data_IF_385771536666
#
_entry.id   IF_385771536666
#
_cell.length_a   1.000
_cell.length_b   1.000
_cell.length_c   1.000
_cell.angle_alpha   90.00
_cell.angle_beta   90.00
_cell.angle_gamma   90.00
#
_symmetry.space_group_name_H-M   'P 1'
#
loop_
_entity.id
_entity.type
_entity.pdbx_description
1 polymer ?
#
# COMPACT_ATOMS: atom_id res chain seq x y z
N UNK A 1 3.85 0.15 -3.51
CA UNK A 1 3.58 0.60 -2.59
C UNK A 1 2.97 -0.31 -1.15
N UNK A 2 3.63 0.22 0.14
CA UNK A 2 3.07 -0.58 0.73
C UNK A 2 3.48 0.30 2.36
N UNK A 3 2.96 0.04 3.06
CA UNK A 3 3.02 0.86 4.39
C UNK A 3 3.07 -0.19 5.89
N UNK A 4 3.72 0.46 7.31
CA UNK A 4 3.83 -0.03 8.00
C UNK A 4 2.70 1.04 9.28
N UNK A 5 1.97 0.68 9.88
CA UNK A 5 1.21 1.35 10.83
C UNK A 5 0.88 0.62 12.16
N UNK A 6 0.49 0.66 13.00
CA UNK A 6 0.65 0.01 14.53
C UNK A 6 -0.41 -1.00 14.89
N UNK A 7 -0.66 -1.63 13.61
CA UNK A 7 -2.09 -2.42 13.66
C UNK A 7 -3.58 -2.32 13.56
N UNK A 8 -4.09 -3.12 14.04
CA UNK A 8 -5.74 -3.12 14.03
C UNK A 8 -6.30 -2.87 15.54
N UNK A 9 -6.95 -1.78 15.75
CA UNK A 9 -7.29 -1.62 17.57
C UNK A 9 -8.71 -2.10 17.66
N UNK A 10 -9.54 -1.57 16.21
CA UNK A 10 -11.22 -1.63 16.42
C UNK A 10 -11.63 -3.11 15.22
N UNK A 11 -11.70 -4.25 15.92
CA UNK A 11 -11.84 -5.36 15.10
C UNK A 11 -13.45 -5.73 15.60
N UNK A 12 -13.52 -6.61 14.85
CA UNK A 12 -15.34 -7.32 14.93
C UNK A 12 -14.65 -8.46 15.10
N UNK A 13 -14.69 -9.43 16.70
CA UNK A 13 -13.77 -10.69 16.43
C UNK A 13 -15.33 -11.82 16.39
N UNK A 14 -16.14 -11.06 16.52
CA UNK A 14 -17.59 -12.32 15.61
C UNK A 14 -17.62 -12.78 14.37
N UNK A 15 -17.19 -11.86 13.63
CA UNK A 15 -17.30 -11.72 12.02
C UNK A 15 -15.60 -12.48 11.03
N UNK A 16 -16.08 -13.59 10.40
CA UNK A 16 -14.97 -13.91 9.44
C UNK A 16 -14.62 -12.68 8.34
N UNK A 17 -14.08 -12.32 8.81
CA UNK A 17 -13.26 -10.97 7.32
C UNK A 17 -13.69 -11.14 6.13
N UNK A 18 -13.66 -13.04 5.25
CA UNK A 18 -13.97 -12.96 4.10
C UNK A 18 -15.62 -13.29 4.47
N UNK A 19 -16.52 -12.30 5.41
CA UNK A 19 -18.24 -12.21 5.20
C UNK A 19 -18.43 -11.32 5.51
N UNK A 20 -17.88 -10.87 5.32
CA UNK A 20 -18.14 -8.54 5.55
C UNK A 20 -18.18 -8.80 3.92
N UNK A 21 -19.31 -7.47 4.02
CA UNK A 21 -19.70 -6.84 2.96
C UNK A 21 -18.29 -5.87 2.51
N UNK A 22 -18.36 -4.97 0.87
CA UNK A 22 -17.10 -4.12 0.88
C UNK A 22 -17.39 -2.74 2.06
N UNK A 23 -18.57 -2.41 2.22
CA UNK A 23 -19.17 -1.11 3.16
C UNK A 23 -18.90 -1.35 4.90
N UNK A 24 -19.14 -2.83 5.18
CA UNK A 24 -18.99 -2.99 6.60
C UNK A 24 -17.15 -3.33 6.42
N UNK A 25 -16.42 -3.65 5.77
CA UNK A 25 -15.29 -3.79 5.57
C UNK A 25 -14.52 -2.16 5.56
N UNK A 26 -15.04 -1.50 5.33
CA UNK A 26 -14.57 0.30 4.65
C UNK A 26 -14.89 0.54 6.20
N UNK A 27 -16.12 0.24 6.60
CA UNK A 27 -16.46 1.10 8.28
C UNK A 27 -15.53 0.49 9.22
N UNK A 28 -14.54 -0.65 9.21
CA UNK A 28 -13.55 -0.85 10.25
C UNK A 28 -12.56 -0.39 10.10
N UNK A 29 -11.88 -0.45 8.64
CA UNK A 29 -11.06 0.17 8.44
C UNK A 29 -10.98 1.34 8.44
N UNK A 30 -11.88 2.57 8.11
CA UNK A 30 -12.19 3.63 8.20
C UNK A 30 -12.07 4.11 9.77
N UNK A 31 -12.26 3.38 10.58
CA UNK A 31 -12.43 3.85 12.69
C UNK A 31 -11.13 3.42 12.79
N UNK A 32 -10.46 2.17 12.23
CA UNK A 32 -8.78 2.00 12.75
C UNK A 32 -7.91 3.29 12.08
N UNK A 33 -7.74 3.69 10.82
CA UNK A 33 -7.13 4.74 10.46
C UNK A 33 -7.50 5.97 11.02
N UNK A 34 -8.79 6.26 11.01
CA UNK A 34 -8.86 7.92 11.39
C UNK A 34 -8.29 7.60 12.99
N UNK A 35 -8.02 6.94 13.97
CA UNK A 35 -8.19 6.71 15.39
C UNK A 35 -6.55 6.32 15.42
N UNK A 36 -5.50 6.25 13.91
CA UNK A 36 -4.03 5.71 14.61
C UNK A 36 -3.00 6.35 13.70
N UNK A 37 -1.89 6.67 13.57
CA UNK A 37 -1.29 7.98 12.86
C UNK A 37 -0.11 6.56 11.95
N UNK A 38 0.45 6.95 10.71
CA UNK A 38 1.19 6.03 10.06
C UNK A 38 2.29 6.11 10.60
N UNK A 39 3.20 4.76 10.47
CA UNK A 39 4.31 4.80 10.90
C UNK A 39 5.51 4.90 9.62
N UNK A 40 5.27 4.45 8.64
CA UNK A 40 6.25 4.20 7.53
C UNK A 40 5.52 4.28 6.67
N UNK A 41 6.40 4.74 5.10
CA UNK A 41 5.28 4.72 3.59
C UNK A 41 6.76 4.27 2.76
N UNK A 42 6.63 3.04 2.25
CA UNK A 42 7.30 2.83 0.90
C UNK A 42 7.08 2.81 -0.27
N UNK A 43 7.49 3.53 -1.43
CA UNK A 43 7.93 3.73 -2.66
C UNK A 43 8.69 3.42 -3.29
N UNK A 44 8.52 2.15 -3.98
CA UNK A 44 9.82 1.43 -4.98
C UNK A 44 8.64 1.65 -6.44
N UNK A 45 9.99 2.62 -7.03
CA UNK A 45 9.74 3.34 -8.55
C UNK A 45 10.13 2.22 -9.36
N UNK A 46 9.25 1.99 -10.93
CA UNK A 46 9.89 1.31 -11.98
C UNK A 46 8.97 1.52 -13.16
N UNK A 47 10.27 1.10 -14.06
CA UNK A 47 9.84 1.38 -15.72
C UNK A 47 8.69 0.37 -16.26
N UNK A 48 8.06 0.60 -17.12
CA UNK A 48 7.17 -0.51 -17.65
C UNK A 48 8.04 -2.16 -17.77
N UNK A 49 9.45 -2.14 -17.63
CA UNK A 49 9.99 -3.04 -17.88
C UNK A 49 10.51 -3.81 -16.23
N UNK A 50 10.42 -2.88 -15.27
CA UNK A 50 11.13 -3.47 -14.60
C UNK A 50 12.14 -3.04 -13.64
N UNK A 51 12.52 -1.64 -13.94
CA UNK A 51 13.58 -1.44 -13.86
C UNK A 51 13.63 -0.48 -12.85
N UNK A 52 14.11 -0.32 -11.58
CA UNK A 52 14.40 0.20 -10.71
C UNK A 52 15.43 1.80 -10.97
N UNK A 53 14.62 3.04 -10.78
CA UNK A 53 15.50 4.72 -11.16
C UNK A 53 17.51 4.06 -10.25
N UNK A 54 18.43 4.51 -11.48
CA UNK A 54 19.54 4.11 -10.79
C UNK A 54 20.26 5.65 -10.93
N UNK A 55 19.73 6.31 -11.21
CA UNK A 55 20.37 8.12 -11.25
C UNK A 55 21.48 8.23 -12.21
N UNK A 56 21.85 7.61 -13.44
CA UNK A 56 23.60 6.94 -13.68
C UNK A 56 24.41 6.49 -12.43
N UNK A 57 23.73 6.13 -11.84
CA UNK A 57 24.99 5.15 -10.92
C UNK A 57 25.22 3.29 -10.83
N UNK A 58 26.19 2.66 -10.40
CA UNK A 58 25.49 1.40 -10.63
C UNK A 58 24.10 0.85 -9.25
N UNK A 59 24.13 1.85 -8.11
CA UNK A 59 22.97 1.48 -7.23
C UNK A 59 21.59 1.91 -7.92
N UNK A 60 20.38 0.82 -7.34
CA UNK A 60 18.97 1.13 -7.74
C UNK A 60 18.54 1.60 -6.39
N UNK A 61 17.35 2.50 -6.65
CA UNK A 61 16.65 3.33 -5.66
C UNK A 61 15.74 3.19 -5.22
N UNK A 62 15.21 3.05 -3.72
CA UNK A 62 13.55 2.57 -3.17
C UNK A 62 13.65 3.91 -2.14
N UNK A 63 12.78 3.59 -1.82
CA UNK A 63 12.23 5.46 -0.94
C UNK A 63 11.33 4.34 0.31
N UNK A 64 12.12 4.69 1.59
CA UNK A 64 10.77 4.60 3.00
C UNK A 64 10.62 5.83 3.28
N UNK A 65 9.89 6.47 3.79
CA UNK A 65 9.50 7.56 4.64
C UNK A 65 9.00 7.51 5.87
N UNK A 66 9.73 7.53 6.94
CA UNK A 66 9.82 7.41 8.15
C UNK A 66 9.03 8.34 8.75
N UNK A 67 7.47 8.51 9.69
CA UNK A 67 6.74 9.53 10.19
C UNK A 67 6.77 9.90 11.40
N UNK A 68 6.70 11.09 12.12
CA UNK A 68 7.08 11.25 13.23
C UNK A 68 5.99 11.28 14.47
N UNK A 69 4.62 11.47 13.52
CA UNK A 69 3.03 11.73 14.59
C UNK A 69 2.84 10.24 15.74
N UNK A 70 3.27 9.34 14.97
CA UNK A 70 3.07 8.23 15.84
C UNK A 70 4.00 7.98 17.52
N UNK A 71 3.19 8.14 18.62
CA UNK A 71 3.81 8.27 19.67
C UNK A 71 3.50 6.96 20.47
N UNK A 72 4.35 6.17 20.82
CA UNK A 72 3.92 4.85 21.82
C UNK A 72 3.21 5.18 23.38
N UNK A 73 3.92 6.27 23.58
CA UNK A 73 2.68 6.90 24.94
C UNK A 73 2.16 7.39 25.05
N UNK A 74 1.42 8.07 23.98
CA UNK A 74 0.00 8.44 23.85
C UNK A 74 -0.77 7.60 22.82
N UNK A 75 -0.32 7.42 21.94
CA UNK A 75 -1.42 7.02 21.02
C UNK A 75 -1.89 4.87 20.80
N UNK A 76 -2.90 4.88 20.52
CA UNK A 76 -3.84 3.71 20.36
C UNK A 76 -2.97 2.73 19.19
N UNK A 77 -2.32 1.58 19.90
CA UNK A 77 -1.99 0.37 18.91
C UNK A 77 -1.82 -0.67 19.08
N UNK A 78 -2.21 -1.59 18.35
CA UNK A 78 -1.56 -3.32 18.94
C UNK A 78 -0.19 -3.74 19.35
N UNK A 79 -0.05 -3.81 20.33
CA UNK A 79 1.03 -4.00 20.97
C UNK A 79 1.89 -5.64 20.24
N UNK A 80 1.37 -6.65 19.51
CA UNK A 80 1.62 -7.31 19.25
C UNK A 80 2.29 -6.90 16.95
N UNK A 81 1.59 -6.21 16.97
CA UNK A 81 2.00 -4.85 15.57
C UNK A 81 3.10 -4.49 16.23
N UNK A 82 3.65 -3.65 17.38
CA UNK A 82 4.10 -2.97 17.53
C UNK A 82 5.53 -3.89 18.31
N UNK A 83 5.73 -4.96 18.53
CA UNK A 83 6.48 -5.95 18.90
C UNK A 83 6.93 -6.47 17.97
N UNK A 84 6.28 -6.76 16.67
CA UNK A 84 6.81 -7.02 15.43
C UNK A 84 7.85 -6.63 14.44
N UNK A 85 6.88 -4.97 14.06
CA UNK A 85 7.93 -3.74 14.07
C UNK A 85 9.08 -3.40 14.33
N UNK A 86 9.52 -3.50 16.08
CA UNK A 86 10.51 -3.48 16.51
C UNK A 86 11.65 -4.35 15.93
N UNK A 87 10.53 -5.65 16.05
CA UNK A 87 12.18 -6.96 15.97
C UNK A 87 12.35 -6.92 14.67
N UNK A 88 11.62 -6.12 13.63
CA UNK A 88 12.14 -5.66 11.86
C UNK A 88 12.66 -4.21 12.00
N UNK A 89 13.16 -3.77 13.62
CA UNK A 89 14.35 -2.80 13.51
C UNK A 89 13.77 -1.35 13.71
N UNK A 90 12.32 -1.22 13.07
CA UNK A 90 11.69 0.37 13.42
C UNK A 90 12.11 0.93 14.68
N UNK A 91 12.99 2.19 15.07
CA UNK A 91 12.89 2.65 16.16
C UNK A 91 12.07 3.86 15.88
N UNK A 92 11.12 3.37 16.76
CA UNK A 92 9.89 4.73 17.12
C UNK A 92 10.23 6.12 18.10
N UNK A 93 11.37 5.39 18.69
CA UNK A 93 11.90 6.73 19.53
C UNK A 93 12.62 7.90 18.28
N UNK A 94 13.64 7.45 17.15
CA UNK A 94 14.03 8.02 15.91
C UNK A 94 12.85 8.73 15.35
N UNK A 95 11.83 7.76 14.78
CA UNK A 95 10.81 8.21 14.44
C UNK A 95 10.32 10.16 14.94
N UNK A 96 10.02 9.50 16.29
CA UNK A 96 9.28 10.61 16.75
C UNK A 96 10.05 11.69 16.91
N UNK A 97 11.09 11.60 16.77
CA UNK A 97 12.64 12.93 16.96
C UNK A 97 12.90 13.52 15.36
N UNK A 98 12.92 12.80 14.71
CA UNK A 98 13.02 13.10 13.43
C UNK A 98 12.34 12.45 11.63
N UNK A 99 11.54 12.01 12.52
CA UNK A 99 10.31 11.80 11.33
C UNK A 99 10.20 12.55 10.35
N UNK A 100 9.52 12.17 9.19
CA UNK A 100 8.41 13.24 8.16
C UNK A 100 7.33 13.79 8.73
N UNK A 101 6.80 15.20 8.57
CA UNK A 101 5.79 15.67 9.41
C UNK A 101 4.99 15.14 8.19
N UNK A 102 4.07 14.33 8.01
CA UNK A 102 2.81 14.35 7.41
C UNK A 102 2.42 14.98 6.56
N UNK A 103 2.06 16.53 7.36
CA UNK A 103 1.34 17.55 6.41
C UNK A 103 2.82 18.08 5.64
N UNK A 104 4.02 17.98 6.13
CA UNK A 104 4.93 18.98 5.31
C UNK A 104 5.31 17.51 3.87
N UNK A 105 4.89 16.06 4.11
CA UNK A 105 4.88 15.29 2.96
C UNK A 105 3.84 15.18 1.79
N UNK A 106 2.75 15.35 2.55
CA UNK A 106 1.33 15.74 1.77
C UNK A 106 1.84 16.67 0.81
N UNK A 107 1.93 17.77 1.30
CA UNK A 107 2.44 18.75 0.26
C UNK A 107 3.32 18.59 -0.56
N UNK A 108 4.69 17.90 -0.41
CA UNK A 108 5.84 17.70 -1.05
C UNK A 108 4.81 16.48 -2.32
N UNK A 109 4.43 15.99 -1.81
CA UNK A 109 4.19 14.42 -2.43
C UNK A 109 2.85 15.08 -3.61
N UNK A 110 2.43 15.92 -3.23
CA UNK A 110 1.08 16.37 -3.98
C UNK A 110 1.51 17.43 -5.23
N UNK A 111 2.59 17.69 -5.01
CA UNK A 111 3.69 18.25 -6.03
C UNK A 111 4.57 17.34 -6.96
N UNK A 112 4.95 16.23 -6.37
CA UNK A 112 5.58 15.51 -7.14
C UNK A 112 5.17 15.07 -8.48
N UNK A 113 4.14 15.12 -8.99
CA UNK A 113 3.51 14.27 -10.08
C UNK A 113 3.11 12.77 -10.12
N UNK A 114 3.24 12.55 -8.64
CA UNK A 114 3.01 10.89 -8.28
C UNK A 114 1.43 11.03 -7.86
N UNK A 115 0.70 11.98 -7.17
CA UNK A 115 -0.58 12.45 -6.55
C UNK A 115 -0.96 13.40 -7.35
N UNK A 116 -2.53 13.38 -7.99
CA UNK A 116 -3.25 14.71 -8.63
C UNK A 116 -2.66 15.20 -10.10
N UNK A 117 -1.94 14.02 -10.35
CA UNK A 117 -1.45 14.34 -11.78
C UNK A 117 -2.34 14.58 -12.99
N UNK A 118 -2.73 15.81 -13.57
CA UNK A 118 -3.71 15.40 -15.22
C UNK A 118 -3.34 14.67 -16.00
N UNK A 119 -4.68 13.93 -16.03
CA UNK A 119 -5.05 12.81 -16.62
C UNK A 119 -4.52 12.60 -18.21
N UNK A 120 -3.97 13.71 -18.86
CA UNK A 120 -2.59 12.92 -19.99
C UNK A 120 -1.64 13.03 -19.60
N UNK A 121 -1.04 13.58 -18.52
CA UNK A 121 0.04 12.78 -17.86
C UNK A 121 0.05 11.27 -17.57
N UNK A 122 -1.49 11.35 -17.21
CA UNK A 122 -1.64 10.22 -16.06
C UNK A 122 -2.11 8.87 -16.60
N UNK A 123 -1.83 9.01 -17.94
CA UNK A 123 -1.94 7.06 -18.62
C UNK A 123 -1.13 6.12 -18.56
N UNK A 124 -0.14 6.63 -18.16
CA UNK A 124 0.98 5.44 -18.17
C UNK A 124 1.41 5.56 -16.63
N UNK A 125 0.80 6.26 -15.73
CA UNK A 125 1.10 5.51 -14.36
C UNK A 125 0.72 4.85 -13.60
N UNK A 126 0.97 3.55 -13.31
CA UNK A 126 0.70 2.50 -12.76
C UNK A 126 0.64 2.47 -10.94
N UNK A 127 -0.02 2.19 -10.37
CA UNK A 127 -0.26 2.01 -8.81
C UNK A 127 -0.14 0.72 -8.52
N UNK A 128 1.03 -0.13 -7.86
CA UNK A 128 0.56 -1.48 -7.61
C UNK A 128 0.91 -1.64 -6.23
N UNK A 129 -0.23 -2.48 -5.45
CA UNK A 129 0.14 -2.60 -3.89
C UNK A 129 -0.29 -4.30 -3.47
N UNK A 130 -0.34 -4.53 -2.57
CA UNK A 130 -0.75 -5.95 -2.00
C UNK A 130 -1.36 -5.68 -0.99
N UNK A 131 -2.52 -6.16 -0.91
CA UNK A 131 -4.12 -5.89 0.11
C UNK A 131 -3.68 -4.64 0.80
N UNK A 132 -4.52 -3.57 0.27
CA UNK A 132 -3.90 -2.26 -0.01
C UNK A 132 -4.82 -1.42 1.04
N UNK A 133 -5.88 -1.96 1.35
CA UNK A 133 -6.93 -1.40 2.11
C UNK A 133 -6.71 -0.06 2.80
N UNK A 134 -6.04 -0.36 3.73
CA UNK A 134 -5.57 0.35 5.03
C UNK A 134 -4.20 1.31 4.29
N UNK A 135 -3.44 0.73 3.12
CA UNK A 135 -2.56 1.59 2.66
C UNK A 135 -3.15 2.87 2.00
N UNK A 136 -3.92 2.60 1.59
CA UNK A 136 -4.95 3.98 0.71
C UNK A 136 -5.19 4.49 1.71
N UNK A 137 -6.18 4.02 2.63
CA UNK A 137 -6.79 4.79 4.02
C UNK A 137 -5.64 6.13 4.49
N UNK A 138 -4.57 5.76 5.22
CA UNK A 138 -3.54 6.36 5.06
C UNK A 138 -3.39 7.23 4.47
N UNK A 139 -3.11 7.28 3.35
CA UNK A 139 -2.73 8.06 2.35
C UNK A 139 -3.23 8.74 2.51
N UNK A 140 -4.82 8.31 1.97
CA UNK A 140 -6.05 9.68 1.69
C UNK A 140 -5.88 10.23 3.33
N UNK A 141 -5.91 9.80 4.25
CA UNK A 141 -6.28 10.77 5.63
C UNK A 141 -4.94 11.93 5.22
N UNK A 142 -3.54 11.14 5.15
CA UNK A 142 -2.20 12.28 4.83
C UNK A 142 -2.60 13.07 4.12
N UNK A 143 -3.25 13.06 2.90
CA UNK A 143 -3.27 13.83 1.55
C UNK A 143 -4.50 14.58 1.23
N UNK A 144 -5.64 14.51 2.13
CA UNK A 144 -7.05 14.91 2.41
C UNK A 144 -6.97 15.80 3.76
N UNK A 145 -5.88 15.81 4.61
CA UNK A 145 -5.53 16.37 6.17
C UNK A 145 -7.01 16.31 6.55
N UNK A 146 -8.07 15.12 6.68
CA UNK A 146 -9.08 15.10 7.23
C UNK A 146 -9.25 13.49 7.15
N UNK A 147 -10.19 13.07 8.56
CA UNK A 147 -10.70 11.63 9.04
C UNK A 147 -11.22 11.69 7.33
N UNK A 148 -11.29 10.20 6.86
CA UNK A 148 -11.87 9.50 5.75
C UNK A 148 -13.55 9.90 5.44
N UNK A 149 -13.72 9.86 4.32
CA UNK A 149 -15.38 9.80 4.48
C UNK A 149 -16.22 8.57 4.79
N UNK A 150 -17.35 9.12 5.29
CA UNK A 150 -18.49 7.68 5.61
C UNK A 150 -18.67 7.02 4.79
N UNK A 151 -19.17 7.41 3.34
CA UNK A 151 -19.08 6.82 1.86
C UNK A 151 -17.95 5.82 1.71
N UNK A 152 -17.98 4.67 1.19
CA UNK A 152 -17.28 3.88 0.64
C UNK A 152 -16.95 4.50 -0.94
N UNK A 153 -18.03 4.72 -1.62
CA UNK A 153 -17.87 5.54 -3.09
C UNK A 153 -17.09 6.88 -2.67
N UNK A 154 -17.26 7.60 -2.04
CA UNK A 154 -16.98 8.91 -1.94
C UNK A 154 -15.28 8.84 -1.61
N UNK A 155 -14.77 7.34 -0.56
CA UNK A 155 -13.77 7.12 -0.69
C UNK A 155 -12.69 6.72 -1.88
N UNK A 156 -13.64 5.68 -2.21
CA UNK A 156 -12.78 5.36 -3.71
C UNK A 156 -12.52 6.29 -5.24
N UNK A 157 -13.81 7.64 -4.64
CA UNK A 157 -13.39 8.69 -5.52
C UNK A 157 -12.19 9.46 -5.15
N UNK A 158 -12.07 9.37 -3.99
CA UNK A 158 -10.63 10.06 -3.51
C UNK A 158 -9.30 9.44 -3.89
N UNK A 159 -9.51 7.51 -4.01
CA UNK A 159 -8.25 7.11 -4.29
C UNK A 159 -8.22 7.36 -5.63
N UNK A 160 -9.31 7.35 -6.84
CA UNK A 160 -9.05 7.55 -8.22
C UNK A 160 -8.74 8.99 -8.33
N UNK A 161 -8.82 10.10 -7.75
CA UNK A 161 -8.79 11.26 -7.53
C UNK A 161 -7.10 11.59 -7.88
N UNK A 162 -6.86 11.22 -5.83
CA UNK A 162 -5.22 11.06 -5.73
C UNK A 162 -4.32 10.45 -6.63
N UNK A 163 -4.73 8.74 -7.00
CA UNK A 163 -3.27 7.85 -7.54
C UNK A 163 -4.27 8.09 -8.68
N UNK A 164 -4.73 8.27 -9.57
CA UNK A 164 -5.18 8.02 -11.43
C UNK A 164 -5.56 7.00 -11.41
N UNK A 165 -5.81 6.62 -12.74
CA UNK A 165 -6.80 5.56 -13.33
C UNK A 165 -6.24 4.19 -13.34
N UNK A 166 -5.13 3.81 -12.62
CA UNK A 166 -4.54 2.41 -12.73
C UNK A 166 -3.79 2.07 -11.66
N UNK A 167 -4.60 1.30 -10.58
CA UNK A 167 -4.22 1.02 -9.32
C UNK A 167 -5.28 -0.40 -9.62
N UNK A 168 -4.01 -1.38 -9.10
CA UNK A 168 -3.91 -3.35 -9.17
C UNK A 168 -3.19 -3.34 -7.66
N UNK A 169 -4.48 -4.44 -7.28
CA UNK A 169 -4.01 -4.84 -5.64
C UNK A 169 -3.83 -6.71 -6.10
N UNK A 170 -2.82 -6.89 -6.37
CA UNK A 170 -1.90 -8.11 -5.73
C UNK A 170 -3.30 -8.95 -4.95
N UNK A 171 -3.10 -9.08 -3.97
CA UNK A 171 -4.02 -9.69 -3.11
C UNK A 171 -5.32 -10.16 -4.08
N UNK A 172 -6.11 -9.53 -4.74
CA UNK A 172 -7.19 -9.93 -5.22
C UNK A 172 -7.02 -10.66 -6.68
N UNK A 173 -6.15 -9.89 -7.31
CA UNK A 173 -5.79 -11.17 -8.53
C UNK A 173 -4.46 -12.60 -7.94
N UNK A 174 -4.33 -12.80 -7.05
CA UNK A 174 -4.27 -14.05 -6.26
C UNK A 174 -4.97 -14.82 -7.00
N UNK A 175 -6.35 -14.61 -6.50
CA UNK A 175 -7.28 -15.56 -6.35
C UNK A 175 -7.51 -16.42 -8.23
N UNK A 176 -7.26 -15.76 -9.39
CA UNK A 176 -7.10 -16.15 -10.72
C UNK A 176 -5.94 -16.85 -10.95
N UNK A 177 -5.02 -16.56 -10.27
CA UNK A 177 -3.66 -17.26 -10.57
C UNK A 177 -3.23 -18.35 -9.79
N UNK A 178 -4.16 -19.13 -9.33
CA UNK A 178 -4.23 -20.05 -8.09
C UNK A 178 -3.14 -19.76 -7.22
N UNK A 179 -3.01 -18.47 -6.54
CA UNK A 179 -1.80 -18.26 -5.18
C UNK A 179 -2.57 -17.92 -3.95
N UNK A 180 -1.84 -18.11 -3.30
CA UNK A 180 -2.39 -18.07 -1.71
C UNK A 180 -1.40 -17.34 -0.45
N UNK A 181 -1.87 -16.67 0.32
CA UNK A 181 -1.42 -16.28 1.49
C UNK A 181 -0.75 -14.96 1.33
N UNK A 182 0.33 -14.52 2.37
CA UNK A 182 0.82 -13.26 1.92
C UNK A 182 1.99 -12.71 1.31
N UNK A 183 2.11 -11.57 1.09
CA UNK A 183 3.53 -11.28 0.15
C UNK A 183 4.56 -12.10 0.06
N UNK A 184 5.13 -12.06 0.97
CA UNK A 184 6.46 -13.43 0.84
C UNK A 184 6.11 -14.25 0.15
N UNK A 185 4.55 -15.44 0.37
CA UNK A 185 4.54 -16.38 -0.19
C UNK A 185 4.25 -16.36 -1.68
N UNK A 186 3.58 -15.80 -1.65
CA UNK A 186 3.07 -15.11 -3.01
C UNK A 186 4.70 -14.61 -3.63
N UNK A 187 5.40 -14.58 -3.30
CA UNK A 187 6.59 -13.65 -4.27
C UNK A 187 7.75 -15.17 -3.86
N UNK A 188 7.90 -16.04 -3.30
CA UNK A 188 8.32 -17.58 -3.06
C UNK A 188 8.07 -18.05 -4.44
N UNK A 189 6.12 -17.79 -4.30
CA UNK A 189 5.98 -19.03 -5.33
C UNK A 189 5.85 -18.43 -7.20
N UNK A 190 6.07 -17.29 -7.32
CA UNK A 190 6.60 -16.93 -8.02
C UNK A 190 8.06 -16.53 -8.51
N UNK A 191 9.11 -17.52 -7.80
CA UNK A 191 10.54 -17.10 -7.46
C UNK A 191 10.79 -15.60 -8.07
N UNK A 192 10.43 -15.14 -7.11
CA UNK A 192 11.30 -13.92 -6.95
C UNK A 192 11.26 -13.36 -5.20
N UNK A 193 12.89 -12.85 -4.71
CA UNK A 193 13.45 -13.42 -3.54
C UNK A 193 13.31 -11.56 -3.33
N UNK A 194 13.86 -11.13 -2.12
CA UNK A 194 13.61 -10.13 -1.37
C UNK A 194 15.23 -9.91 -1.23
N UNK A 195 15.08 -8.60 -2.62
CA UNK A 195 16.78 -7.99 -2.86
C UNK A 195 17.35 -7.46 -2.01
N UNK A 196 16.05 -6.46 -1.07
CA UNK A 196 17.00 -5.33 0.03
C UNK A 196 15.97 -5.12 1.27
N UNK A 197 16.84 -4.62 2.63
CA UNK A 197 15.54 -4.57 3.38
C UNK A 197 15.31 -5.83 4.24
N UNK A 198 13.84 -5.66 5.05
CA UNK A 198 13.41 -6.62 5.70
C UNK A 198 12.02 -7.04 5.51
N UNK A 199 11.14 -8.13 5.72
CA UNK A 199 9.93 -8.24 5.61
C UNK A 199 9.48 -7.19 6.76
N UNK A 200 8.18 -6.33 6.77
CA UNK A 200 7.67 -5.59 7.60
C UNK A 200 8.59 -4.34 7.88
N UNK A 201 8.88 -3.78 6.64
CA UNK A 201 9.53 -2.25 6.25
C UNK A 201 9.29 -2.24 5.19
N UNK A 202 8.20 -0.93 5.09
CA UNK A 202 7.93 -0.35 3.92
C UNK A 202 7.96 -0.23 2.63
N UNK A 203 9.68 0.45 2.86
CA UNK A 203 10.51 0.53 1.70
C UNK A 203 10.86 -0.80 0.71
N UNK A 204 11.19 -2.24 1.76
CA UNK A 204 11.31 -3.05 1.25
C UNK A 204 10.28 -4.13 0.76
N UNK A 205 9.54 -3.82 1.52
CA UNK A 205 7.85 -4.61 1.25
C UNK A 205 7.37 -3.98 -0.26
N UNK A 206 7.44 -2.62 -0.52
CA UNK A 206 7.04 -1.69 -1.85
C UNK A 206 7.77 -2.45 -3.04
N UNK A 207 9.26 -2.89 -2.44
CA UNK A 207 10.26 -3.72 -3.96
C UNK A 207 9.52 -4.63 -3.82
N UNK A 208 9.81 -5.59 -2.82
CA UNK A 208 8.97 -6.76 -3.45
C UNK A 208 7.37 -7.11 -4.04
N UNK A 209 6.84 -6.30 -3.67
CA UNK A 209 5.60 -5.72 -4.30
C UNK A 209 5.63 -5.58 -5.78
N UNK A 210 6.61 -5.12 -6.29
CA UNK A 210 6.52 -4.21 -7.67
C UNK A 210 7.27 -5.16 -8.23
N UNK A 211 8.05 -5.80 -7.67
CA UNK A 211 8.75 -7.12 -8.33
C UNK A 211 8.12 -8.17 -8.50
N UNK A 212 7.47 -8.85 -7.23
CA UNK A 212 6.61 -9.58 -7.83
C UNK A 212 5.59 -9.46 -8.52
N UNK A 213 5.15 -8.18 -8.93
CA UNK A 213 3.78 -7.81 -10.17
C UNK A 213 4.22 -8.12 -11.26
N UNK A 214 5.85 -7.39 -11.37
CA UNK A 214 6.53 -7.72 -12.83
C UNK A 214 6.29 -9.21 -13.71
N UNK A 215 6.74 -10.33 -12.60
CA UNK A 215 6.57 -11.57 -12.54
C UNK A 215 5.28 -12.04 -12.65
N UNK A 216 4.36 -11.91 -12.13
CA UNK A 216 3.14 -12.02 -12.39
C UNK A 216 2.61 -11.80 -13.56
N UNK A 217 2.84 -10.35 -13.93
CA UNK A 217 2.16 -10.47 -15.20
C UNK A 217 2.70 -10.74 -16.18
N UNK A 218 4.02 -11.18 -16.29
CA UNK A 218 4.50 -12.21 -17.52
C UNK A 218 4.37 -13.47 -17.35
N UNK A 219 3.98 -14.32 -16.23
CA UNK A 219 3.77 -15.52 -15.94
C UNK A 219 2.07 -16.30 -16.37
N UNK A 220 1.20 -14.50 -16.01
CA UNK A 220 -0.27 -15.37 -16.26
C UNK A 220 -1.13 -14.03 -16.74
N UNK A 221 -0.35 -12.97 -16.96
CA UNK A 221 -0.87 -12.20 -18.31
C UNK A 221 -0.44 -11.68 -19.55
N UNK A 222 0.28 -12.92 -20.28
CA UNK A 222 1.08 -12.00 -21.35
C UNK A 222 0.38 -12.55 -22.16
N UNK A 223 0.82 -12.12 -23.87
CA UNK A 223 -0.07 -12.55 -25.14
C UNK A 223 -1.94 -12.24 -24.48
N UNK A 224 -2.79 -13.07 -25.11
CA UNK A 224 -4.57 -13.07 -25.15
C UNK A 224 -4.64 -12.81 -23.69
N UNK A 225 -4.07 -13.18 -22.47
CA UNK A 225 -4.26 -12.60 -21.10
C UNK A 225 -4.20 -11.31 -20.66
N UNK A 226 -3.60 -10.27 -21.84
CA UNK A 226 -2.94 -9.12 -20.82
C UNK A 226 -4.26 -8.27 -20.75
N UNK A 227 -5.28 -8.14 -21.68
CA UNK A 227 -6.11 -7.59 -21.67
C UNK A 227 -7.18 -7.64 -20.31
N UNK A 228 -7.34 -8.91 -19.52
CA UNK A 228 -8.11 -9.29 -18.28
C UNK A 228 -7.24 -8.70 -17.18
N UNK A 229 -5.49 -8.26 -17.40
CA UNK A 229 -5.05 -7.01 -16.17
C UNK A 229 -6.27 -6.03 -15.89
N UNK A 230 -7.12 -5.60 -16.99
CA UNK A 230 -7.89 -4.57 -16.77
C UNK A 230 -8.77 -4.49 -16.12
N UNK A 231 -9.34 -5.89 -15.96
CA UNK A 231 -10.47 -6.45 -15.06
C UNK A 231 -10.14 -6.25 -13.74
N UNK A 232 -9.01 -6.41 -12.93
CA UNK A 232 -8.72 -6.12 -11.80
C UNK A 232 -7.97 -4.58 -11.21
N UNK A 233 -8.52 -3.53 -12.34
CA UNK A 233 -8.18 -2.31 -11.86
C UNK A 233 -9.04 -1.75 -10.87
N UNK A 234 -8.66 -1.10 -10.14
CA UNK A 234 -9.05 -0.79 -8.87
C UNK A 234 -10.49 -1.54 -7.98
N UNK A 235 -9.57 -3.01 -7.94
CA UNK A 235 -10.30 -4.30 -6.87
C UNK A 235 -9.48 -3.91 -5.80
N UNK A 236 -9.90 -3.12 -4.66
CA UNK A 236 -8.73 -3.06 -4.10
C UNK A 236 -9.44 -4.58 -3.00
N UNK A 237 -8.94 -5.22 -2.19
CA UNK A 237 -9.09 -6.08 -1.34
C UNK A 237 -10.07 -5.94 -0.23
N UNK A 238 -11.57 -6.54 -0.35
CA UNK A 238 -12.12 -6.69 0.56
C UNK A 238 -12.93 -5.34 0.53
N UNK A 239 -12.84 -4.27 -0.42
CA UNK A 239 -13.41 -3.17 -0.67
C UNK A 239 -14.20 -3.01 -2.04
N UNK A 240 -14.36 -4.42 -2.73
CA UNK A 240 -14.52 -4.25 -4.16
C UNK A 240 -14.76 -5.87 -5.07
N UNK A 241 -15.77 -6.18 -5.85
CA UNK A 241 -15.42 -7.43 -5.67
C UNK A 241 -15.28 -7.34 -7.45
N UNK A 242 -14.50 -8.28 -7.98
CA UNK A 242 -14.61 -9.04 -9.34
C UNK A 242 -16.01 -9.52 -9.60
N UNK A 243 -16.62 -8.50 -10.87
CA UNK A 243 -17.98 -8.77 -11.15
C UNK A 243 -17.86 -10.62 -12.55
#
# INVERSE_FOLDING_TARGET
MDTEFPGVIYDHPQLHYSSLSPTESYSIMKKNVDAMELIQLGLALSDAEGNLPDFGTEYCYVWEFNFQEFDMDEDLYNPQSIDLLKRQGIDFSKNKRMGIHSFYFARLFTNSGLSLAPTWVDKNRTWVTFHSTYDFGFLIKILSQRELPDDLSEFMGLVRMYFGVKVFDMKQMMGFCGLHGGLERMAKSLNVERMAGKSHQAGSDSLLTIQAFMELKKVYFSGPTMELLNEFNYILHGLATVH
#
